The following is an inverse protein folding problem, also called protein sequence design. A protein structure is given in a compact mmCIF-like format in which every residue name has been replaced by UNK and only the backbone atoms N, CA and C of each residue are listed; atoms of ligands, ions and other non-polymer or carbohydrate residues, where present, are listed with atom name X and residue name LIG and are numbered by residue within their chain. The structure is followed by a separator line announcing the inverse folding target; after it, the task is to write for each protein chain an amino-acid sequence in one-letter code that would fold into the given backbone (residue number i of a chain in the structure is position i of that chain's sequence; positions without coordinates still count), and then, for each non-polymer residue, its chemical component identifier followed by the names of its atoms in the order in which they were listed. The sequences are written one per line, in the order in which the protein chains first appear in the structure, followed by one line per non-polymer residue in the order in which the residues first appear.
data_IF_241885938336
#
_entry.id   IF_241885938336
#
_cell.length_a   1.000
_cell.length_b   1.000
_cell.length_c   1.000
_cell.angle_alpha   90.00
_cell.angle_beta   90.00
_cell.angle_gamma   90.00
#
_symmetry.space_group_name_H-M   'P 1'
#
loop_
_entity.id
_entity.type
_entity.pdbx_description
1 polymer ?
#
# COMPACT_ATOMS: atom_id res chain seq x y z
N UNK A 1 -26.87 4.19 -13.03
CA UNK A 1 -27.03 4.36 -11.81
C UNK A 1 -25.95 3.32 -10.85
N UNK A 2 -26.30 2.13 -11.41
CA UNK A 2 -25.43 0.66 -10.77
C UNK A 2 -23.80 1.00 -10.82
N UNK A 3 -23.22 0.82 -11.81
CA UNK A 3 -21.81 1.57 -12.35
C UNK A 3 -21.27 2.54 -11.18
N UNK A 4 -21.74 3.88 -11.20
CA UNK A 4 -21.22 4.92 -10.15
C UNK A 4 -21.41 4.87 -8.98
N UNK A 5 -22.38 4.05 -8.25
CA UNK A 5 -22.12 3.50 -7.04
C UNK A 5 -21.17 2.49 -6.82
N UNK A 6 -21.03 1.27 -8.18
CA UNK A 6 -19.92 0.71 -7.43
C UNK A 6 -18.78 1.00 -7.67
N UNK A 7 -18.44 2.26 -8.47
CA UNK A 7 -16.90 2.54 -8.50
C UNK A 7 -16.96 3.55 -7.15
N UNK A 8 -17.73 3.87 -6.73
CA UNK A 8 -17.92 4.89 -5.19
C UNK A 8 -17.21 3.85 -4.40
N UNK A 9 -18.13 2.92 -4.15
CA UNK A 9 -17.71 1.71 -3.04
C UNK A 9 -16.00 1.51 -3.46
N UNK A 10 -15.80 1.07 -4.60
CA UNK A 10 -14.33 0.40 -4.83
C UNK A 10 -13.20 1.74 -4.23
N UNK A 11 -13.53 2.89 -4.56
CA UNK A 11 -12.52 3.77 -4.27
C UNK A 11 -12.88 4.00 -2.52
N UNK A 12 -13.83 3.86 -2.01
CA UNK A 12 -13.77 4.16 -0.69
C UNK A 12 -12.87 2.68 0.18
N UNK A 13 -12.88 2.15 -0.73
CA UNK A 13 -12.13 0.68 -0.22
C UNK A 13 -10.59 0.79 -0.12
N UNK A 14 -10.50 1.68 -1.40
CA UNK A 14 -9.31 2.54 -1.88
C UNK A 14 -8.42 3.54 -0.79
N UNK A 15 -9.14 4.41 -0.20
CA UNK A 15 -8.90 4.71 1.07
C UNK A 15 -9.01 4.89 2.33
N UNK A 16 -9.40 3.60 3.04
CA UNK A 16 -10.10 3.14 3.73
C UNK A 16 -8.50 2.07 4.15
N UNK A 17 -8.18 1.18 2.90
CA UNK A 17 -6.68 0.63 2.84
C UNK A 17 -5.59 1.00 3.76
N UNK A 18 -4.98 2.19 2.73
CA UNK A 18 -3.79 2.97 3.19
C UNK A 18 -4.42 3.75 4.87
N UNK A 19 -5.70 4.07 5.24
CA UNK A 19 -5.50 4.83 6.46
C UNK A 19 -5.64 3.28 7.81
N UNK A 20 -6.20 2.74 7.11
CA UNK A 20 -6.52 1.20 8.22
C UNK A 20 -4.59 0.39 8.63
N UNK A 21 -4.27 0.86 7.29
CA UNK A 21 -2.81 0.54 7.58
C UNK A 21 -2.14 1.15 8.41
N UNK A 22 -1.70 2.54 8.29
CA UNK A 22 -0.80 3.67 8.55
C UNK A 22 -1.41 3.73 10.33
N UNK A 23 -3.18 4.29 10.74
CA UNK A 23 -3.47 3.93 11.77
C UNK A 23 -3.50 2.62 12.81
N UNK A 24 -3.55 1.64 12.06
CA UNK A 24 -3.91 0.40 12.88
C UNK A 24 -1.69 -0.50 13.06
N UNK A 25 -1.05 0.25 11.96
CA UNK A 25 0.54 0.11 12.53
C UNK A 25 0.64 0.77 13.53
N UNK A 26 0.20 2.09 13.69
CA UNK A 26 1.15 2.96 14.63
C UNK A 26 0.31 2.41 16.14
N UNK A 27 -1.15 2.29 15.97
CA UNK A 27 -1.65 1.79 17.29
C UNK A 27 -1.09 0.47 17.65
N UNK A 28 -1.03 -0.46 16.78
CA UNK A 28 -0.32 -1.97 17.37
C UNK A 28 0.80 -1.92 17.78
N UNK A 29 1.91 -0.96 16.83
CA UNK A 29 3.24 -0.98 17.64
C UNK A 29 3.74 0.39 18.86
N UNK A 30 2.57 0.81 18.97
CA UNK A 30 2.33 1.73 20.40
C UNK A 30 1.88 0.72 21.45
N UNK A 31 0.86 -0.21 21.30
CA UNK A 31 0.58 -1.32 22.35
C UNK A 31 1.69 -2.26 22.84
N UNK A 32 2.63 -2.79 21.24
CA UNK A 32 3.33 -3.64 21.88
C UNK A 32 4.85 -2.98 22.02
N UNK A 33 5.09 -1.86 22.14
CA UNK A 33 6.38 -1.27 22.23
C UNK A 33 7.60 -1.62 23.06
N UNK A 34 6.80 -2.26 24.08
CA UNK A 34 7.86 -2.73 25.21
C UNK A 34 8.11 -4.40 24.48
N UNK A 35 7.53 -4.89 23.82
CA UNK A 35 7.99 -6.15 23.80
C UNK A 35 8.80 -5.86 22.11
N UNK A 36 8.49 -5.05 21.43
CA UNK A 36 9.07 -4.60 20.73
C UNK A 36 10.47 -4.20 20.61
N UNK A 37 10.85 -3.72 21.87
CA UNK A 37 12.08 -3.29 22.49
C UNK A 37 12.46 -4.31 22.54
N UNK A 38 12.59 -5.46 23.94
CA UNK A 38 13.02 -6.49 23.89
C UNK A 38 13.62 -7.41 22.98
N UNK A 39 12.37 -7.45 21.65
CA UNK A 39 13.19 -8.43 20.38
C UNK A 39 14.15 -7.44 19.48
N UNK A 40 13.89 -6.43 20.14
CA UNK A 40 15.30 -5.36 19.55
C UNK A 40 14.74 -5.09 17.54
N UNK A 41 13.69 -4.99 17.97
CA UNK A 41 12.98 -5.11 15.98
C UNK A 41 12.11 -3.68 15.74
N UNK A 42 12.29 -2.18 16.88
CA UNK A 42 11.40 -1.78 16.88
C UNK A 42 11.05 -1.22 15.71
N UNK A 43 12.54 -1.21 14.53
CA UNK A 43 11.76 -0.39 13.25
C UNK A 43 10.97 -1.03 12.40
N UNK A 44 10.46 -2.42 12.62
CA UNK A 44 9.81 -3.16 11.55
C UNK A 44 8.67 -3.65 12.09
N UNK A 45 7.22 -2.67 11.83
CA UNK A 45 6.19 -3.23 12.23
C UNK A 45 5.33 -4.46 12.02
N UNK A 46 6.38 -5.73 10.92
CA UNK A 46 5.45 -7.12 11.56
C UNK A 46 6.15 -7.84 12.05
N UNK A 47 6.97 -6.84 13.19
CA UNK A 47 7.83 -7.91 14.39
C UNK A 47 6.43 -7.80 15.40
N UNK A 48 5.30 -6.97 15.51
CA UNK A 48 3.89 -6.58 16.25
C UNK A 48 3.67 -7.61 16.01
N UNK A 49 3.30 -8.87 15.04
CA UNK A 49 2.97 -9.73 14.81
C UNK A 49 3.23 -10.78 16.09
N UNK A 50 4.55 -10.85 16.21
CA UNK A 50 4.95 -12.05 17.21
C UNK A 50 4.83 -11.47 18.85
N UNK A 51 3.86 -10.62 19.17
CA UNK A 51 3.49 -9.63 20.17
C UNK A 51 2.53 -10.30 20.63
N UNK A 52 2.06 -9.93 22.13
CA UNK A 52 0.71 -10.64 22.39
C UNK A 52 -0.46 -10.53 21.90
N UNK A 53 -0.52 -9.26 21.34
CA UNK A 53 -1.83 -8.59 20.56
C UNK A 53 -1.72 -8.79 18.93
N UNK A 54 -0.75 -9.57 18.66
CA UNK A 54 0.23 -9.99 17.63
C UNK A 54 -1.38 -10.16 16.25
N UNK A 55 -2.51 -10.67 16.29
CA UNK A 55 -3.48 -10.95 16.04
C UNK A 55 -4.23 -9.41 15.34
N UNK A 56 -3.95 -8.37 15.68
CA UNK A 56 -4.11 -6.83 15.46
C UNK A 56 -3.56 -6.38 14.55
N UNK A 57 -2.17 -6.73 14.19
CA UNK A 57 -1.41 -6.55 13.19
C UNK A 57 -1.48 -7.81 11.84
N UNK A 58 -1.95 -8.83 11.93
CA UNK A 58 -2.54 -10.04 10.71
C UNK A 58 -3.41 -9.41 10.52
N UNK A 59 -4.76 -9.02 11.60
CA UNK A 59 -5.93 -8.29 10.64
C UNK A 59 -5.40 -7.09 9.74
N UNK A 60 -4.77 -5.97 10.65
CA UNK A 60 -4.35 -4.76 9.55
C UNK A 60 -3.90 -5.20 8.48
N UNK A 61 -2.91 -5.84 8.23
CA UNK A 61 -2.27 -6.55 6.92
C UNK A 61 -3.39 -7.17 5.88
N UNK A 62 -3.92 -8.42 6.68
CA UNK A 62 -5.39 -8.70 6.10
C UNK A 62 -6.47 -7.68 5.23
N UNK A 63 -6.92 -7.16 5.88
CA UNK A 63 -7.57 -5.96 6.02
C UNK A 63 -7.72 -5.10 4.62
N UNK A 64 -6.18 -4.65 5.03
CA UNK A 64 -5.70 -3.50 4.39
C UNK A 64 -5.27 -3.74 2.90
N UNK A 65 -4.83 -5.45 2.16
CA UNK A 65 -4.30 -6.20 1.45
C UNK A 65 -5.99 -6.40 0.91
N UNK A 66 -7.40 -6.93 0.93
CA UNK A 66 -8.20 -7.17 0.46
C UNK A 66 -9.00 -5.72 0.00
N UNK A 67 -8.68 -4.35 0.86
CA UNK A 67 -9.05 -3.40 0.58
C UNK A 67 -8.34 -2.58 -0.64
N UNK A 68 -7.15 -2.86 -0.80
CA UNK A 68 -6.49 -2.98 -1.77
C UNK A 68 -6.91 -3.36 -3.04
N UNK A 69 -7.32 -4.75 -3.25
CA UNK A 69 -7.84 -5.63 -4.13
C UNK A 69 -8.34 -5.43 -4.42
N UNK A 70 -9.97 -5.28 -3.97
CA UNK A 70 -11.17 -4.44 -4.29
C UNK A 70 -10.98 -2.84 -5.22
N UNK A 71 -10.11 -2.18 -4.70
CA UNK A 71 -10.05 -0.94 -5.64
C UNK A 71 -9.29 -1.28 -6.47
N UNK A 72 -8.21 -1.99 -6.72
CA UNK A 72 -7.49 -2.68 -7.74
C UNK A 72 -8.75 -3.00 -9.22
N UNK A 73 -9.68 -4.17 -8.23
CA UNK A 73 -10.15 -4.84 -9.07
C UNK A 73 -11.33 -3.61 -9.54
N UNK A 74 -12.00 -2.14 -9.16
CA UNK A 74 -13.03 -1.55 -9.41
C UNK A 74 -11.97 -0.46 -10.61
N UNK A 75 -10.37 -0.46 -10.61
CA UNK A 75 -10.03 0.88 -11.43
C UNK A 75 -9.81 -0.48 -12.46
N UNK A 76 -9.42 -1.81 -12.22
CA UNK A 76 -9.31 -2.41 -13.74
C UNK A 76 -10.69 -2.26 -14.90
N UNK A 77 -11.83 -2.42 -13.88
CA UNK A 77 -13.41 -2.72 -14.80
C UNK A 77 -13.46 -1.13 -15.12
N UNK A 78 -12.80 0.00 -14.36
CA UNK A 78 -12.87 1.25 -15.31
C UNK A 78 -11.89 1.80 -16.45
N UNK A 79 -10.93 0.71 -16.73
CA UNK A 79 -9.45 1.00 -17.31
C UNK A 79 -10.18 1.10 -19.13
N UNK A 80 -11.04 0.62 -19.55
CA UNK A 80 -11.50 0.70 -20.39
C UNK A 80 -10.45 -0.38 -21.41
N UNK A 81 -10.27 0.42 -22.82
CA UNK A 81 -9.32 -0.08 -23.78
C UNK A 81 -7.59 0.17 -23.33
N UNK A 82 -7.54 0.30 -22.44
CA UNK A 82 -6.07 0.90 -22.12
C UNK A 82 -5.46 0.27 -20.95
N UNK A 83 -4.39 -0.99 -21.71
CA UNK A 83 -3.45 -1.87 -21.71
C UNK A 83 -2.51 -1.23 -20.28
N UNK A 84 -2.25 0.25 -20.57
CA UNK A 84 -1.04 0.29 -19.58
C UNK A 84 -1.90 0.54 -18.01
N UNK A 85 -3.52 1.30 -18.49
CA UNK A 85 -4.10 1.54 -16.91
C UNK A 85 -4.45 -0.68 -16.32
N UNK A 86 -4.82 -1.60 -17.35
CA UNK A 86 -5.24 -3.08 -16.56
C UNK A 86 -3.96 -2.97 -15.80
N UNK A 87 -2.76 -3.05 -17.08
CA UNK A 87 -1.56 -3.64 -15.91
C UNK A 87 -1.10 -3.16 -14.99
N UNK A 88 -1.40 -1.70 -14.75
CA UNK A 88 -1.05 -1.02 -13.23
C UNK A 88 -2.28 -1.66 -12.56
N UNK A 89 -3.14 -1.66 -13.26
CA UNK A 89 -4.63 -1.71 -11.93
C UNK A 89 -4.15 -3.46 -11.87
N UNK A 90 -3.61 -4.07 -12.74
CA UNK A 90 -3.22 -5.67 -12.25
C UNK A 90 -2.15 -5.56 -11.21
N UNK A 91 -0.93 -5.14 -11.52
CA UNK A 91 -0.35 -5.06 -10.56
C UNK A 91 -0.50 -4.58 -9.35
N UNK A 92 -1.31 -3.51 -9.26
CA UNK A 92 -2.12 -3.02 -7.52
C UNK A 92 -2.53 -4.16 -7.46
N UNK A 93 -3.47 -4.60 -7.81
CA UNK A 93 -4.09 -6.28 -7.03
C UNK A 93 -3.33 -7.36 -7.09
N UNK A 94 -2.21 -7.13 -8.10
CA UNK A 94 -0.72 -8.57 -6.97
C UNK A 94 -0.14 -7.76 -5.66
N UNK A 95 -0.01 -6.65 -5.68
CA UNK A 95 0.30 -5.90 -4.24
C UNK A 95 -0.33 -6.28 -3.17
N UNK A 96 -1.77 -5.71 -3.91
CA UNK A 96 -2.67 -5.52 -2.39
C UNK A 96 -2.84 -7.58 -2.24
N UNK A 97 -2.50 -8.28 -2.82
CA UNK A 97 -2.40 -9.74 -2.68
C UNK A 97 -1.40 -9.82 -1.54
N UNK A 98 0.05 -9.63 -1.98
CA UNK A 98 1.18 -9.41 -1.09
C UNK A 98 1.06 -8.74 0.17
N UNK A 99 0.31 -7.72 0.11
CA UNK A 99 -0.06 -7.14 1.88
C UNK A 99 -0.96 -7.79 2.54
N UNK A 100 -1.61 -8.33 1.92
CA UNK A 100 -2.73 -9.41 2.44
C UNK A 100 -2.07 -10.66 3.31
N UNK A 101 -0.98 -11.58 2.37
CA UNK A 101 -0.15 -12.35 2.69
C UNK A 101 0.95 -12.56 3.95
N UNK A 102 1.18 -10.69 3.92
CA UNK A 102 1.71 -10.54 5.01
C UNK A 102 1.11 -10.66 6.57
N UNK A 103 -0.13 -11.18 6.55
CA UNK A 103 -0.74 -12.06 7.75
C UNK A 103 0.23 -13.35 7.98
N UNK A 104 1.06 -13.71 7.13
CA UNK A 104 1.71 -14.92 7.64
C UNK A 104 2.72 -14.18 8.44
N UNK A 105 3.15 -14.35 9.20
CA UNK A 105 3.49 -14.13 10.60
C UNK A 105 5.15 -14.57 9.94
N UNK A 106 5.95 -13.14 10.09
CA UNK A 106 7.60 -13.21 10.39
C UNK A 106 8.41 -14.09 11.20
N UNK A 107 9.62 -14.95 11.41
CA UNK A 107 10.40 -15.29 12.52
C UNK A 107 11.06 -14.35 13.16
N UNK A 108 11.62 -14.95 14.31
CA UNK A 108 11.72 -14.17 15.08
C UNK A 108 13.93 -13.91 14.58
N UNK A 109 14.50 -12.94 15.05
CA UNK A 109 15.49 -12.50 14.21
C UNK A 109 16.61 -13.72 14.36
N UNK A 110 16.11 -14.06 15.68
CA UNK A 110 16.95 -15.26 16.65
C UNK A 110 16.58 -16.59 16.28
N UNK A 111 15.77 -16.64 15.45
CA UNK A 111 15.17 -18.06 15.06
C UNK A 111 15.68 -18.70 14.13
N UNK A 112 15.95 -19.83 13.48
CA UNK A 112 15.72 -20.49 12.24
C UNK A 112 14.58 -20.23 11.39
N UNK A 113 14.71 -20.12 9.97
CA UNK A 113 13.91 -19.48 9.17
C UNK A 113 12.74 -20.66 8.88
N UNK A 114 11.51 -19.97 9.23
CA UNK A 114 10.54 -21.02 9.12
C UNK A 114 9.55 -21.15 7.30
N UNK A 115 9.13 -21.92 6.94
CA UNK A 115 8.28 -21.58 5.90
C UNK A 115 7.25 -20.68 5.54
N UNK A 116 6.29 -20.63 6.67
CA UNK A 116 5.64 -19.01 7.12
C UNK A 116 6.65 -17.83 6.83
N UNK A 117 7.73 -17.39 7.89
CA UNK A 117 8.55 -16.67 7.54
C UNK A 117 9.39 -16.38 5.95
N UNK A 118 9.43 -17.40 5.68
CA UNK A 118 9.77 -17.11 3.91
C UNK A 118 8.93 -16.73 3.26
N UNK A 119 7.80 -17.34 3.64
CA UNK A 119 6.09 -16.58 2.84
C UNK A 119 6.02 -15.00 3.05
N UNK A 120 6.23 -14.78 4.24
CA UNK A 120 6.08 -13.18 4.22
C UNK A 120 6.87 -12.09 4.15
N UNK A 121 8.26 -12.86 3.91
CA UNK A 121 9.88 -12.08 3.24
C UNK A 121 9.03 -11.89 1.71
N UNK A 122 8.55 -13.62 1.46
CA UNK A 122 8.21 -13.10 -0.49
C UNK A 122 7.04 -12.14 -0.45
N UNK A 123 6.15 -12.27 0.39
CA UNK A 123 4.66 -11.27 0.57
C UNK A 123 5.08 -9.82 0.48
N UNK A 124 6.12 -9.45 1.25
CA UNK A 124 6.48 -8.09 1.61
C UNK A 124 7.52 -7.77 -0.44
N UNK A 125 8.01 -8.35 -0.39
CA UNK A 125 8.63 -8.02 -1.55
C UNK A 125 7.68 -8.16 -2.68
N UNK A 126 6.69 -8.72 -2.86
CA UNK A 126 5.28 -8.32 -3.36
C UNK A 126 4.33 -7.73 -3.35
N UNK A 127 3.95 -7.07 -2.22
CA UNK A 127 3.37 -6.27 -1.83
C UNK A 127 4.31 -5.17 -2.79
N UNK A 128 5.84 -4.70 -2.33
CA UNK A 128 6.59 -3.60 -2.54
C UNK A 128 6.54 -3.17 -3.44
N UNK A 129 7.72 -4.44 -4.63
CA UNK A 129 7.45 -4.19 -5.86
C UNK A 129 6.54 -4.25 -6.96
N UNK A 130 5.51 -5.03 -6.21
CA UNK A 130 4.07 -4.64 -7.27
C UNK A 130 3.47 -3.12 -6.96
N UNK A 131 3.72 -2.42 -6.17
CA UNK A 131 2.82 -1.40 -5.92
C UNK A 131 3.86 -0.40 -6.30
N UNK A 132 5.39 -0.50 -6.60
CA UNK A 132 6.30 0.13 -7.04
C UNK A 132 5.78 -0.07 -8.69
N UNK A 133 6.05 -1.04 -9.08
CA UNK A 133 5.57 -1.13 -10.90
C UNK A 133 4.75 -0.52 -11.19
N UNK A 134 3.25 -1.04 -9.96
CA UNK A 134 1.96 -0.16 -10.40
C UNK A 134 2.39 1.31 -10.48
N UNK A 135 2.67 1.64 -9.95
CA UNK A 135 2.81 3.47 -9.83
C UNK A 135 3.74 3.97 -11.31
N UNK A 136 4.86 3.14 -11.24
CA UNK A 136 5.46 3.40 -12.86
C UNK A 136 4.72 3.14 -14.13
N UNK A 137 4.16 2.55 -13.96
CA UNK A 137 3.12 1.97 -15.13
C UNK A 137 2.04 2.94 -15.37
N UNK A 138 1.35 3.12 -14.22
CA UNK A 138 -0.13 4.30 -14.28
C UNK A 138 0.55 5.33 -14.44
N UNK A 139 2.23 5.77 -14.16
CA UNK A 139 2.59 6.97 -14.48
C UNK A 139 2.95 7.29 -15.88
N UNK A 140 3.34 5.99 -16.28
CA UNK A 140 3.40 6.46 -17.91
C UNK A 140 2.39 6.22 -18.78
N UNK A 141 0.39 5.54 -18.23
CA UNK A 141 -0.50 5.58 -18.64
C UNK A 141 -0.97 7.04 -18.44
N UNK A 142 -0.86 7.67 -17.48
CA UNK A 142 -1.38 8.82 -16.97
C UNK A 142 -1.49 10.17 -18.03
N UNK A 143 -2.38 10.48 -18.28
CA UNK A 143 -2.75 12.01 -19.72
C UNK A 143 -2.04 12.85 -18.91
N UNK A 144 -2.65 13.20 -17.17
CA UNK A 144 -2.85 14.10 -16.44
C UNK A 144 -2.23 14.51 -15.53
N UNK A 145 -1.10 15.51 -15.91
CA UNK A 145 0.05 16.50 -15.50
C UNK A 145 0.28 15.76 -13.81
N UNK A 146 -1.20 16.15 -12.90
CA UNK A 146 -1.19 16.12 -11.96
C UNK A 146 -1.21 14.36 -11.06
N UNK A 147 -1.82 13.59 -11.91
CA UNK A 147 -1.44 12.23 -11.73
C UNK A 147 0.17 11.81 -12.09
N UNK A 148 0.59 12.12 -13.03
CA UNK A 148 1.76 12.06 -13.38
C UNK A 148 2.91 12.46 -12.15
N UNK A 149 2.87 13.52 -11.40
CA UNK A 149 3.20 14.52 -10.61
C UNK A 149 2.93 13.66 -9.63
N UNK A 150 1.97 12.96 -9.20
CA UNK A 150 1.63 11.89 -7.86
C UNK A 150 2.49 10.66 -7.82
N UNK A 151 2.93 10.12 -9.08
CA UNK A 151 3.10 8.78 -9.23
C UNK A 151 4.80 8.85 -9.23
N UNK A 152 4.97 10.03 -9.48
CA UNK A 152 6.92 10.11 -9.82
C UNK A 152 7.43 10.57 -8.30
N UNK A 153 6.45 10.87 -6.99
CA UNK A 153 7.06 10.90 -6.17
C UNK A 153 7.14 9.40 -5.33
N UNK A 154 6.48 8.38 -5.85
CA UNK A 154 6.49 7.08 -4.69
C UNK A 154 7.97 6.74 -5.06
N UNK A 155 9.00 6.81 -5.60
CA UNK A 155 10.35 6.43 -5.69
C UNK A 155 11.02 6.68 -4.08
N UNK A 156 10.40 7.90 -4.20
CA UNK A 156 11.13 8.76 -2.40
C UNK A 156 10.86 8.28 -1.15
N UNK A 157 9.95 6.63 -1.46
CA UNK A 157 9.71 5.76 -0.68
C UNK A 157 10.84 5.17 -0.05
N UNK A 158 11.72 4.72 -1.42
CA UNK A 158 13.31 4.25 -1.19
C UNK A 158 14.09 5.01 0.11
N UNK A 159 14.20 5.97 -0.18
CA UNK A 159 15.03 7.07 0.89
C UNK A 159 14.91 6.62 2.42
N UNK A 160 13.45 6.50 2.90
CA UNK A 160 13.49 5.63 4.08
C UNK A 160 13.80 5.00 4.05
N UNK A 161 13.41 3.58 3.05
CA UNK A 161 13.58 2.58 3.44
C UNK A 161 14.84 2.21 3.70
N UNK A 162 15.91 2.49 2.75
CA UNK A 162 16.89 2.16 2.62
C UNK A 162 17.51 2.98 3.59
N UNK A 163 17.20 4.09 4.65
CA UNK A 163 17.52 4.85 6.01
C UNK A 163 17.39 3.32 7.38
N UNK A 164 16.16 2.70 6.60
CA UNK A 164 15.92 1.90 8.13
C UNK A 164 17.31 0.86 7.85
N UNK A 165 18.15 0.69 6.95
CA UNK A 165 19.24 -0.48 6.74
C UNK A 165 19.98 0.12 7.38
N UNK A 166 20.83 1.59 6.79
CA UNK A 166 22.06 2.20 6.65
C UNK A 166 22.28 3.07 7.85
N UNK A 167 21.42 3.33 9.14
CA UNK A 167 21.72 4.18 9.86
C UNK A 167 21.41 3.30 11.18
N UNK A 168 22.03 3.40 12.02
CA UNK A 168 22.23 2.49 13.22
C UNK A 168 20.88 3.17 14.13
N UNK A 169 19.74 2.94 14.71
CA UNK A 169 19.30 3.14 15.95
C UNK A 169 18.23 4.46 16.37
N UNK A 170 18.70 5.27 15.19
CA UNK A 170 18.41 6.22 15.54
C UNK A 170 16.78 6.90 14.45
N UNK A 171 16.77 5.87 13.74
CA UNK A 171 15.37 6.17 12.66
C UNK A 171 14.38 5.06 12.89
N UNK A 172 13.86 4.92 14.07
CA UNK A 172 12.92 3.68 13.92
C UNK A 172 11.77 4.31 14.21
N UNK A 173 11.46 5.52 12.97
CA UNK A 173 10.40 5.99 12.28
C UNK A 173 10.91 6.20 10.84
N UNK A 174 11.83 5.32 10.37
CA UNK A 174 12.11 5.15 8.64
C UNK A 174 11.08 4.39 7.93
N UNK A 175 10.77 3.50 8.60
CA UNK A 175 9.80 2.36 7.71
C UNK A 175 8.48 2.70 8.10
N UNK A 176 8.24 3.70 8.82
CA UNK A 176 6.38 3.99 9.28
C UNK A 176 6.43 5.19 7.87
N UNK A 177 7.78 6.36 7.88
CA UNK A 177 7.61 6.89 6.69
C UNK A 177 7.95 5.98 5.19
N UNK A 178 8.46 5.22 5.36
CA UNK A 178 8.55 4.23 3.85
C UNK A 178 6.85 4.18 3.30
N UNK A 179 6.21 3.24 4.16
CA UNK A 179 4.65 3.34 4.02
C UNK A 179 3.77 4.29 4.04
N UNK A 180 4.10 5.29 5.03
CA UNK A 180 3.35 6.49 4.26
C UNK A 180 3.90 6.95 3.18
N UNK A 181 4.84 7.07 2.37
CA UNK A 181 5.28 7.80 1.29
C UNK A 181 4.94 7.70 0.01
N UNK A 182 5.03 5.22 0.80
CA UNK A 182 4.38 4.59 -0.34
C UNK A 182 3.19 4.11 -0.94
N UNK A 183 2.36 4.65 0.23
CA UNK A 183 0.64 4.29 0.25
C UNK A 183 -0.14 5.69 0.03
N UNK A 184 0.51 6.75 0.01
CA UNK A 184 -0.14 8.41 -0.50
C UNK A 184 -0.50 8.26 -2.01
N UNK A 185 0.09 8.14 -2.70
CA UNK A 185 -0.46 7.97 -4.07
C UNK A 185 -1.50 7.15 -4.31
N UNK A 186 -1.58 6.26 -3.49
CA UNK A 186 -2.92 5.00 -3.57
C UNK A 186 -3.77 5.83 -3.31
N UNK A 187 -3.64 6.20 -2.00
CA UNK A 187 -5.30 7.31 -1.15
C UNK A 187 -5.23 8.22 -2.03
N UNK A 188 -4.31 9.41 -2.72
CA UNK A 188 -4.75 10.34 -3.47
C UNK A 188 -5.18 9.73 -4.88
N UNK A 189 -5.18 8.59 -5.30
CA UNK A 189 -6.01 8.48 -6.36
C UNK A 189 -7.55 7.84 -5.83
N UNK A 190 -7.66 7.10 -4.99
CA UNK A 190 -8.96 6.74 -4.07
C UNK A 190 -9.69 8.34 -4.13
N UNK A 191 -9.26 9.11 -3.22
CA UNK A 191 -10.21 10.01 -3.15
C UNK A 191 -10.45 11.06 -4.44
N UNK A 192 -9.69 10.47 -5.47
CA UNK A 192 -10.14 11.55 -6.83
C UNK A 192 -11.00 10.97 -7.48
N UNK A 193 -10.98 9.49 -7.41
CA UNK A 193 -11.87 8.17 -8.17
C UNK A 193 -13.20 8.98 -7.28
N UNK A 194 -13.41 9.21 -6.02
CA UNK A 194 -14.31 9.42 -5.13
C UNK A 194 -14.92 10.48 -5.27
N UNK A 195 -14.04 11.43 -5.46
CA UNK A 195 -14.55 13.27 -5.87
C UNK A 195 -15.04 13.65 -7.43
N UNK A 196 -14.42 12.36 -8.03
CA UNK A 196 -14.74 12.72 -9.70
C UNK A 196 -15.91 11.58 -10.42
N UNK A 197 -15.94 10.49 -9.24
CA UNK A 197 -17.32 9.24 -9.49
C UNK A 197 -16.82 8.28 -10.87
N UNK A 198 -15.16 8.49 -11.05
CA UNK A 198 -14.79 7.56 -11.87
C UNK A 198 -13.29 7.52 -12.31
N UNK A 199 -12.29 6.81 -12.64
CA UNK A 199 -11.02 7.23 -12.83
C UNK A 199 -10.94 7.79 -14.47
N UNK A 200 -11.86 7.02 -14.83
CA UNK A 200 -12.20 7.78 -16.78
C UNK A 200 -12.71 9.15 -16.92
N UNK A 201 -13.63 10.14 -15.71
CA UNK A 201 -13.64 11.46 -15.41
C UNK A 201 -12.60 12.26 -15.34
N UNK A 202 -11.93 11.60 -14.66
CA UNK A 202 -10.28 12.23 -13.91
C UNK A 202 -9.76 12.51 -15.54
N UNK A 203 -9.73 11.70 -16.38
CA UNK A 203 -9.29 11.64 -17.50
C UNK A 203 -9.61 13.41 -18.71
N UNK A 204 -11.26 13.69 -18.79
CA UNK A 204 -11.79 14.32 -19.30
C UNK A 204 -11.66 15.94 -18.90
N UNK A 205 -11.67 15.94 -17.34
CA UNK A 205 -11.71 17.34 -17.04
C UNK A 205 -10.48 17.98 -17.02
N UNK A 206 -9.25 17.63 -17.51
CA UNK A 206 -8.06 17.44 -17.57
C UNK A 206 -8.02 18.29 -18.72
N UNK A 207 -8.67 17.99 -19.79
CA UNK A 207 -9.04 18.12 -21.23
C UNK A 207 -9.91 19.30 -21.67
N UNK A 208 -10.80 19.92 -20.52
CA UNK A 208 -11.65 21.08 -20.42
C UNK A 208 -11.06 22.26 -19.26
N UNK A 209 -9.60 21.93 -18.90
CA UNK A 209 -8.83 23.57 -17.95
C UNK A 209 -8.76 24.44 -19.31
N UNK A 210 -8.97 25.70 -19.61
CA UNK A 210 -8.47 26.72 -20.39
C UNK A 210 -6.92 27.22 -19.80
N UNK A 211 -6.03 26.89 -20.93
CA UNK A 211 -4.82 26.92 -20.48
C UNK A 211 -4.41 28.50 -20.36
#
# INVERSE_FOLDING_TARGET
MRGLLDNRRGALFGAAGPLLFLVGVVLVSWSERDFMAELGWEVWPSGTALGPHGWATVLVFLLTGLCQMVFARTLLVQAGESTVRKLGAGLLFVSGLGMAMLAFKTDRPDADATWHGVLHVAAYFTFFLGLLLAYVVLAWGSWNRLERTSWKYAPLALVPWLGAFLLPDGLKVSNYLFFAILLTPLLILAIRVLATGGWSSIARHADSSPT
#
